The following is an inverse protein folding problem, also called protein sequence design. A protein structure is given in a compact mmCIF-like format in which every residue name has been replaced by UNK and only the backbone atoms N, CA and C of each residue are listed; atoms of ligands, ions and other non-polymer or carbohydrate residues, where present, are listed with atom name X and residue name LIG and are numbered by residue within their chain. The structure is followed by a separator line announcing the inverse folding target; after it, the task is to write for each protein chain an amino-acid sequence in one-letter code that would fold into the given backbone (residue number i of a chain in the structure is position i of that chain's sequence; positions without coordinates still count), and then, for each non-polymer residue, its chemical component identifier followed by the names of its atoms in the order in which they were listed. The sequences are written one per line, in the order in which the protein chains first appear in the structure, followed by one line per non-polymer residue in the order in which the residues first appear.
data_IF_082383533349
#
_entry.id   IF_082383533349
#
_cell.length_a   1.000
_cell.length_b   1.000
_cell.length_c   1.000
_cell.angle_alpha   90.00
_cell.angle_beta   90.00
_cell.angle_gamma   90.00
#
_symmetry.space_group_name_H-M   'P 1'
#
loop_
_entity.id
_entity.type
_entity.pdbx_description
1 polymer ?
#
# COMPACT_ATOMS: atom_id res chain seq x y z
N UNK A 1 -16.68 -1.02 8.05
CA UNK A 1 -17.33 -0.73 6.68
C UNK A 1 -15.84 -1.14 6.25
N UNK A 2 -15.73 -2.01 4.81
CA UNK A 2 -14.74 -1.90 4.68
C UNK A 2 -14.40 -0.73 3.50
N UNK A 3 -13.42 -0.07 3.60
CA UNK A 3 -12.77 1.36 2.92
C UNK A 3 -12.58 0.82 1.15
N UNK A 4 -13.01 1.53 0.68
CA UNK A 4 -13.28 1.37 -0.80
C UNK A 4 -11.72 2.11 -1.11
N UNK A 5 -10.74 1.72 -2.05
CA UNK A 5 -9.37 1.97 -2.54
C UNK A 5 -9.87 2.21 -3.57
N UNK A 6 -9.41 4.08 -3.65
CA UNK A 6 -9.70 4.40 -5.09
C UNK A 6 -8.04 4.79 -5.92
N UNK A 7 -7.06 4.33 -4.84
CA UNK A 7 -5.66 4.82 -5.90
C UNK A 7 -4.44 4.47 -4.69
N UNK A 8 -3.71 3.51 -5.29
CA UNK A 8 -2.45 2.82 -4.78
C UNK A 8 -1.13 3.62 -5.32
N UNK A 9 -0.14 4.29 -4.55
CA UNK A 9 1.03 4.62 -4.84
C UNK A 9 2.05 3.69 -4.48
N UNK A 10 2.76 2.74 -5.28
CA UNK A 10 4.09 1.98 -5.45
C UNK A 10 4.99 3.09 -4.99
N UNK A 11 6.11 2.80 -4.21
CA UNK A 11 8.07 3.17 -4.19
C UNK A 11 8.46 1.98 -4.22
N UNK A 12 9.89 2.52 -4.53
CA UNK A 12 10.84 1.57 -4.74
C UNK A 12 11.42 1.08 -3.80
N UNK A 13 11.02 1.52 -2.37
CA UNK A 13 11.45 0.65 -1.02
C UNK A 13 10.96 0.24 -0.78
N UNK A 14 9.94 -0.29 -1.34
CA UNK A 14 8.65 -1.34 -1.01
C UNK A 14 7.86 -0.45 0.09
N UNK A 15 7.59 1.02 0.20
CA UNK A 15 6.33 1.86 0.76
C UNK A 15 5.42 2.30 -0.34
N UNK A 16 4.21 1.37 0.19
CA UNK A 16 2.34 1.73 -0.80
C UNK A 16 2.25 2.57 -0.20
N UNK A 17 1.36 3.72 -0.68
CA UNK A 17 0.53 4.41 0.21
C UNK A 17 -0.81 4.18 -0.90
N UNK A 18 -1.67 4.04 -0.07
CA UNK A 18 -3.16 3.50 0.04
C UNK A 18 -4.10 4.95 0.45
N UNK A 19 -4.74 5.59 -0.95
CA UNK A 19 -5.82 6.19 -0.95
C UNK A 19 -7.31 5.42 -1.05
N UNK A 20 -7.96 6.21 -0.14
CA UNK A 20 -8.95 5.60 -0.06
C UNK A 20 -10.49 7.09 -0.34
N UNK A 21 -11.22 6.37 -0.83
CA UNK A 21 -12.92 7.41 -0.63
C UNK A 21 -13.06 8.06 0.11
N UNK A 22 -12.73 7.54 1.11
CA UNK A 22 -13.45 8.65 2.48
C UNK A 22 -12.24 9.84 2.43
N UNK A 23 -10.95 9.57 1.93
CA UNK A 23 -10.13 10.69 2.11
C UNK A 23 -9.02 10.39 2.97
N UNK A 24 -9.28 9.34 3.77
CA UNK A 24 -7.97 8.42 4.37
C UNK A 24 -6.76 7.89 3.52
N UNK A 25 -5.64 8.38 3.89
CA UNK A 25 -4.47 7.95 3.32
C UNK A 25 -3.71 7.09 4.47
N UNK A 26 -3.04 5.72 3.86
CA UNK A 26 -2.40 5.26 4.43
C UNK A 26 -0.99 4.82 4.19
N UNK A 27 0.04 4.70 4.66
CA UNK A 27 1.12 4.45 4.47
C UNK A 27 1.31 2.69 4.81
N UNK A 28 1.97 1.83 4.30
CA UNK A 28 2.34 0.43 4.20
C UNK A 28 3.62 0.07 4.01
N UNK A 29 4.93 -0.86 4.81
CA UNK A 29 5.60 -0.93 4.53
C UNK A 29 5.19 -3.19 4.03
N UNK A 30 5.43 -2.73 3.05
CA UNK A 30 5.08 -4.16 2.24
C UNK A 30 6.69 -5.05 1.67
N UNK A 31 7.56 -4.93 2.24
CA UNK A 31 8.93 -5.60 2.16
C UNK A 31 8.72 -7.40 2.36
N UNK A 32 8.32 -7.21 3.39
CA UNK A 32 7.96 -8.64 3.78
C UNK A 32 6.97 -9.66 2.84
N UNK A 33 6.04 -8.96 1.64
CA UNK A 33 5.60 -9.68 0.88
C UNK A 33 6.56 -10.09 -0.29
N UNK A 34 8.18 -9.71 -0.35
CA UNK A 34 8.63 -9.77 -1.28
C UNK A 34 9.44 -11.22 -0.92
N UNK A 35 9.30 -12.70 -1.08
CA UNK A 35 10.32 -13.65 -0.75
C UNK A 35 11.06 -13.25 -1.92
N UNK A 36 12.64 -12.83 -1.45
CA UNK A 36 13.89 -13.81 -1.49
C UNK A 36 14.13 -14.85 -1.91
N UNK A 37 13.84 -15.07 -3.23
CA UNK A 37 14.04 -16.71 -3.89
C UNK A 37 15.63 -16.79 -4.30
N UNK A 38 16.12 -17.49 -3.43
CA UNK A 38 17.59 -17.35 -3.14
C UNK A 38 17.95 -18.88 -4.20
#
# INVERSE_FOLDING_TARGET
MLHQVVQVIPKEDYTVYVYFADGIIKRYDVSHLVEVIA
#
